data_IF_388697026447
#
_entry.id   IF_388697026447
#
_cell.length_a   1.000
_cell.length_b   1.000
_cell.length_c   1.000
_cell.angle_alpha   90.00
_cell.angle_beta   90.00
_cell.angle_gamma   90.00
#
_symmetry.space_group_name_H-M   'P 1'
#
loop_
_entity.id
_entity.type
_entity.pdbx_description
1 polymer ?
#
# COMPACT_ATOMS: atom_id res chain seq x y z
N UNK A 1 -30.23 -16.67 10.34
CA UNK A 1 -29.79 -16.38 9.22
C UNK A 1 -28.12 -17.38 8.68
N UNK A 2 -28.13 -18.02 7.86
CA UNK A 2 -27.56 -18.74 7.01
C UNK A 2 -25.89 -18.17 6.73
N UNK A 3 -25.23 -18.76 7.77
CA UNK A 3 -23.70 -17.96 7.65
C UNK A 3 -23.36 -17.97 5.89
N UNK A 4 -22.95 -17.20 5.45
CA UNK A 4 -22.80 -17.18 3.69
C UNK A 4 -21.27 -18.29 4.09
N UNK A 5 -21.57 -19.94 3.59
CA UNK A 5 -20.09 -20.22 2.74
C UNK A 5 -19.05 -19.59 2.36
N UNK A 6 -18.06 -19.22 3.42
CA UNK A 6 -16.59 -18.41 2.94
C UNK A 6 -16.34 -19.44 1.54
N UNK A 7 -16.89 -18.82 0.13
CA UNK A 7 -16.78 -18.98 -0.83
C UNK A 7 -15.45 -18.60 -0.86
N UNK A 8 -14.15 -19.97 -1.39
CA UNK A 8 -12.60 -20.73 -1.53
C UNK A 8 -13.01 -19.66 -2.59
N UNK A 9 -12.41 -18.42 -2.89
CA UNK A 9 -12.09 -17.86 -4.17
C UNK A 9 -10.71 -18.02 -4.19
N UNK A 10 -10.11 -18.26 -5.64
CA UNK A 10 -8.94 -18.55 -5.93
C UNK A 10 -8.13 -17.48 -5.27
N UNK A 11 -6.71 -17.33 -5.04
CA UNK A 11 -5.94 -17.00 -4.83
C UNK A 11 -6.20 -15.46 -5.54
N UNK A 12 -5.94 -15.87 -6.96
CA UNK A 12 -6.19 -15.20 -8.59
C UNK A 12 -7.04 -14.33 -8.49
N UNK A 13 -8.54 -14.86 -8.32
CA UNK A 13 -9.90 -14.16 -8.23
C UNK A 13 -9.35 -13.21 -7.63
N UNK A 14 -8.86 -13.04 -6.10
CA UNK A 14 -8.75 -12.18 -4.87
C UNK A 14 -7.86 -10.91 -5.28
N UNK A 15 -6.69 -11.34 -6.47
CA UNK A 15 -5.26 -10.58 -6.53
C UNK A 15 -5.48 -9.68 -7.45
N UNK A 16 -6.44 -10.32 -8.46
CA UNK A 16 -6.47 -9.80 -9.63
C UNK A 16 -7.06 -8.41 -9.74
N UNK A 17 -8.50 -7.98 -9.20
CA UNK A 17 -8.83 -7.16 -8.43
C UNK A 17 -8.36 -5.90 -8.03
N UNK A 18 -7.68 -6.37 -6.96
CA UNK A 18 -6.15 -5.87 -6.63
C UNK A 18 -5.19 -5.01 -7.16
N UNK A 19 -5.04 -5.70 -8.06
CA UNK A 19 -4.25 -5.15 -8.87
C UNK A 19 -4.39 -3.97 -9.84
N UNK A 20 -5.85 -4.55 -10.32
CA UNK A 20 -6.55 -3.22 -11.44
C UNK A 20 -6.59 -2.35 -10.55
N UNK A 21 -7.47 -2.48 -9.10
CA UNK A 21 -7.45 -1.60 -8.38
C UNK A 21 -6.07 -0.49 -8.57
N UNK A 22 -5.26 -1.11 -7.74
CA UNK A 22 -3.85 -0.29 -7.57
C UNK A 22 -3.65 0.47 -8.80
N UNK A 23 -3.50 -0.37 -10.10
CA UNK A 23 -3.03 0.29 -11.21
C UNK A 23 -4.24 1.73 -11.62
N UNK A 24 -5.31 1.43 -11.54
CA UNK A 24 -6.09 2.45 -12.03
C UNK A 24 -5.89 3.53 -11.12
N UNK A 25 -5.59 3.02 -9.74
CA UNK A 25 -5.20 4.76 -8.97
C UNK A 25 -4.08 5.21 -9.45
N UNK A 26 -3.30 4.74 -9.79
CA UNK A 26 -1.57 5.32 -10.42
C UNK A 26 -2.35 6.33 -12.07
N UNK A 27 -3.29 5.67 -12.67
CA UNK A 27 -4.00 6.17 -13.57
C UNK A 27 -4.45 7.40 -13.38
N UNK A 28 -5.15 7.55 -12.30
CA UNK A 28 -5.62 8.88 -11.67
C UNK A 28 -4.62 9.86 -11.40
N UNK A 29 -3.89 9.42 -10.75
CA UNK A 29 -2.20 10.49 -10.52
C UNK A 29 -1.85 10.91 -11.93
N UNK A 30 -1.45 9.94 -12.86
CA UNK A 30 -0.93 10.27 -14.15
C UNK A 30 -2.15 11.36 -14.69
N UNK A 31 -3.31 11.13 -14.52
CA UNK A 31 -4.17 12.22 -15.70
C UNK A 31 -4.28 13.50 -14.50
N UNK A 32 -4.01 13.21 -13.36
CA UNK A 32 -4.39 14.90 -12.86
C UNK A 32 -3.04 15.71 -12.58
N UNK A 33 -1.78 14.90 -13.21
CA UNK A 33 -0.27 15.69 -13.51
C UNK A 33 -0.99 16.10 -14.81
N UNK A 34 -1.34 15.39 -15.67
CA UNK A 34 -1.25 16.00 -16.73
C UNK A 34 -1.97 17.14 -17.15
N UNK A 35 -2.99 17.29 -15.79
CA UNK A 35 -3.80 18.62 -16.12
C UNK A 35 -3.67 19.89 -15.46
N UNK A 36 -2.14 19.42 -15.01
CA UNK A 36 -1.18 20.23 -14.27
C UNK A 36 -0.55 21.04 -14.47
N UNK A 37 0.33 19.82 -15.65
CA UNK A 37 1.10 20.43 -16.89
C UNK A 37 0.27 21.38 -18.06
N UNK A 38 -0.68 20.95 -18.27
CA UNK A 38 -1.43 22.03 -19.31
C UNK A 38 -1.92 22.94 -18.43
N UNK A 39 -2.18 23.23 -17.28
CA UNK A 39 -2.26 24.05 -16.55
C UNK A 39 -1.24 25.54 -16.86
N UNK A 40 -0.04 25.25 -16.31
CA UNK A 40 0.97 25.71 -16.31
C UNK A 40 2.41 25.07 -15.49
N UNK A 41 3.17 25.05 -16.17
CA UNK A 41 4.85 24.61 -15.45
C UNK A 41 4.83 24.67 -13.92
N UNK A 42 4.86 25.97 -13.58
CA UNK A 42 4.51 26.41 -12.43
C UNK A 42 3.76 25.96 -11.66
N UNK A 43 2.38 25.67 -11.97
CA UNK A 43 1.70 24.53 -11.65
C UNK A 43 1.38 22.76 -10.73
N UNK A 44 2.36 22.70 -12.33
CA UNK A 44 2.96 21.05 -12.00
C UNK A 44 4.14 21.50 -11.27
N UNK A 45 4.97 21.69 -11.37
CA UNK A 45 6.18 22.10 -10.50
C UNK A 45 6.06 21.93 -8.74
N UNK A 46 5.16 22.93 -8.56
CA UNK A 46 4.57 23.07 -7.49
C UNK A 46 3.92 22.12 -6.26
N UNK A 47 3.30 21.48 -7.51
CA UNK A 47 2.01 20.27 -7.21
C UNK A 47 2.98 19.32 -6.92
N UNK A 48 3.89 19.02 -7.73
CA UNK A 48 5.15 18.14 -7.45
C UNK A 48 5.97 18.29 -6.25
N UNK A 49 6.40 19.26 -5.57
CA UNK A 49 7.46 19.72 -4.63
C UNK A 49 6.42 18.96 -3.44
N UNK A 50 5.53 19.40 -3.34
CA UNK A 50 4.70 19.18 -1.89
C UNK A 50 3.53 17.58 -1.90
N UNK A 51 3.66 16.86 -3.09
CA UNK A 51 3.24 15.32 -3.49
C UNK A 51 3.29 14.84 -2.36
N UNK A 52 5.33 14.57 -1.78
CA UNK A 52 5.55 13.51 -1.05
C UNK A 52 4.55 13.88 0.52
N UNK A 53 4.21 15.09 0.58
CA UNK A 53 2.73 14.88 1.44
C UNK A 53 1.73 14.39 1.56
N UNK A 54 1.23 14.44 0.16
CA UNK A 54 -0.17 13.78 -0.17
C UNK A 54 0.05 12.05 0.16
N UNK A 55 1.35 11.98 -0.61
CA UNK A 55 1.76 10.09 -0.84
C UNK A 55 1.73 9.80 0.77
N UNK A 56 2.80 11.02 1.72
CA UNK A 56 2.32 9.91 3.36
C UNK A 56 1.01 9.67 3.80
N UNK A 57 0.33 10.79 3.67
CA UNK A 57 -1.25 10.31 4.00
C UNK A 57 -2.01 9.34 3.38
N UNK A 58 -1.45 9.25 1.98
CA UNK A 58 -2.59 8.07 1.04
C UNK A 58 -1.86 6.74 1.24
N UNK A 59 -0.78 6.36 1.61
CA UNK A 59 -0.16 5.25 1.93
C UNK A 59 -0.14 4.92 3.84
N UNK A 60 -0.10 5.87 4.37
CA UNK A 60 -0.15 5.21 5.90
C UNK A 60 -1.68 4.97 6.51
N UNK A 61 -2.83 5.51 6.09
CA UNK A 61 -4.27 5.15 6.43
C UNK A 61 -4.57 4.14 5.80
N UNK A 62 -4.54 3.64 4.59
CA UNK A 62 -4.87 2.37 3.64
C UNK A 62 -4.08 1.65 4.23
N UNK A 63 -2.48 1.49 4.90
CA UNK A 63 -1.58 0.55 5.42
C UNK A 63 -2.64 -0.27 6.59
N UNK A 64 -2.72 0.53 7.92
CA UNK A 64 -3.23 0.71 8.51
C UNK A 64 -5.20 0.24 8.79
N UNK A 65 -5.67 0.57 7.51
CA UNK A 65 -6.89 -0.04 7.48
C UNK A 65 -6.71 -1.37 6.66
N UNK A 66 -5.69 -2.30 6.49
CA UNK A 66 -5.43 -3.33 6.21
C UNK A 66 -5.32 -4.58 7.83
N UNK A 67 -4.97 -3.30 8.54
CA UNK A 67 -5.14 -4.19 10.31
C UNK A 67 -6.91 -4.57 10.00
N UNK A 68 -8.11 -3.82 9.79
CA UNK A 68 -8.98 -4.40 10.04
C UNK A 68 -9.04 -5.76 9.14
N UNK A 69 -8.93 -5.78 8.01
CA UNK A 69 -8.97 -6.65 7.30
C UNK A 69 -8.24 -8.53 7.54
N UNK A 70 -6.74 -7.81 8.24
CA UNK A 70 -6.53 -9.01 8.96
C UNK A 70 -7.13 -9.87 10.29
N UNK A 71 -7.72 -8.61 10.77
CA UNK A 71 -8.56 -9.14 12.52
C UNK A 71 -9.81 -9.86 12.31
N UNK A 72 -10.36 -9.32 11.05
CA UNK A 72 -11.80 -9.56 11.13
C UNK A 72 -11.78 -11.01 10.17
N UNK A 73 -10.81 -11.05 9.37
CA UNK A 73 -10.76 -12.54 8.52
C UNK A 73 -10.76 -13.43 9.47
N UNK A 74 -9.28 -13.32 10.56
CA UNK A 74 -9.37 -14.12 11.72
C UNK A 74 -10.59 -14.37 12.45
N UNK A 75 -11.33 -13.50 12.86
CA UNK A 75 -12.14 -13.89 13.57
C UNK A 75 -13.07 -14.45 13.04
N UNK A 76 -13.48 -14.08 11.68
CA UNK A 76 -14.26 -14.58 11.04
C UNK A 76 -14.20 -16.33 10.38
N UNK A 77 -12.57 -16.40 10.36
CA UNK A 77 -12.56 -17.96 10.27
C UNK A 77 -12.42 -18.92 11.59
N UNK A 78 -12.36 -18.11 13.05
CA UNK A 78 -12.44 -18.29 14.06
C UNK A 78 -13.90 -18.84 14.47
N UNK A 79 -14.79 -18.02 13.72
CA UNK A 79 -17.07 -18.37 14.21
C UNK A 79 -17.16 -17.37 14.74
N UNK A 80 -16.05 -16.23 15.59
CA UNK A 80 -16.07 -14.81 16.29
C UNK A 80 -17.12 -14.45 15.65
N UNK A 81 -18.57 -14.17 14.64
CA UNK A 81 -18.65 -13.09 14.24
C UNK A 81 -19.08 -12.10 15.55
N UNK A 82 -19.78 -12.03 16.46
CA UNK A 82 -19.73 -11.30 17.98
C UNK A 82 -18.45 -10.24 17.79
N UNK A 83 -17.18 -10.78 17.05
CA UNK A 83 -15.99 -10.08 17.37
C UNK A 83 -16.01 -9.08 15.40
N UNK A 84 -16.58 -9.69 14.81
CA UNK A 84 -16.22 -9.32 13.50
C UNK A 84 -16.84 -7.37 13.38
N UNK A 85 -17.92 -7.18 13.52
CA UNK A 85 -18.30 -6.31 13.39
C UNK A 85 -17.89 -4.99 14.44
N UNK A 86 -17.38 -5.21 16.03
CA UNK A 86 -16.64 -3.88 16.55
C UNK A 86 -15.40 -3.99 15.91
N UNK A 87 -14.82 -5.31 15.19
CA UNK A 87 -13.63 -4.59 14.30
C UNK A 87 -13.68 -4.15 13.33
N UNK A 88 -14.82 -4.32 12.44
CA UNK A 88 -15.39 -2.85 11.25
C UNK A 88 -15.04 -1.27 12.01
N UNK A 89 -15.97 -1.14 13.41
CA UNK A 89 -16.29 0.08 13.90
C UNK A 89 -14.74 0.49 14.35
N UNK A 90 -14.17 -0.04 14.85
CA UNK A 90 -12.93 0.21 15.81
C UNK A 90 -11.41 0.70 14.58
N UNK A 91 -11.93 -0.26 13.14
CA UNK A 91 -11.24 0.27 12.21
C UNK A 91 -11.40 1.05 11.52
N UNK A 92 -12.71 1.95 11.54
CA UNK A 92 -13.76 3.09 10.64
C UNK A 92 -13.33 3.83 11.93
N UNK A 93 -13.48 4.17 12.75
CA UNK A 93 -13.24 4.82 13.94
C UNK A 93 -11.51 5.44 14.01
N UNK A 94 -10.83 4.54 13.71
CA UNK A 94 -9.17 4.87 14.02
C UNK A 94 -8.95 5.08 12.44
N UNK A 95 -9.35 4.67 11.15
CA UNK A 95 -8.76 5.29 9.79
C UNK A 95 -9.74 6.67 9.60
N UNK A 96 -11.03 6.78 10.25
CA UNK A 96 -11.48 8.09 9.96
C UNK A 96 -10.84 9.24 10.80
N UNK A 97 -10.50 8.93 11.78
CA UNK A 97 -9.68 9.99 12.74
C UNK A 97 -8.12 10.20 12.10
N UNK A 98 -7.28 9.31 12.02
CA UNK A 98 -6.48 8.94 10.96
C UNK A 98 -6.63 10.14 10.40
N UNK A 99 -7.20 10.11 9.23
CA UNK A 99 -7.72 10.89 7.63
C UNK A 99 -8.34 12.63 8.03
N UNK A 100 -9.07 12.48 9.24
CA UNK A 100 -9.21 13.78 9.78
C UNK A 100 -8.07 14.70 10.44
N UNK A 101 -7.44 14.08 11.23
CA UNK A 101 -6.11 14.83 12.13
C UNK A 101 -4.91 15.28 10.71
N UNK A 102 -4.93 14.02 9.78
CA UNK A 102 -4.02 14.18 8.85
C UNK A 102 -4.65 15.54 7.92
N UNK A 103 -5.85 15.50 7.34
CA UNK A 103 -6.59 16.79 7.10
C UNK A 103 -6.65 17.95 7.83
N UNK A 104 -6.68 17.97 9.28
CA UNK A 104 -6.97 19.49 9.65
C UNK A 104 -5.15 19.26 9.65
N UNK A 105 -4.02 18.81 10.21
CA UNK A 105 -3.01 19.39 9.76
C UNK A 105 -2.35 19.89 8.74
N UNK A 106 -2.79 18.88 7.22
CA UNK A 106 -2.21 19.59 6.06
C UNK A 106 -3.15 21.08 6.06
N UNK A 107 -4.44 21.19 6.03
CA UNK A 107 -4.93 22.33 6.46
C UNK A 107 -4.45 23.50 7.09
N UNK A 108 -4.25 23.59 8.19
CA UNK A 108 -3.72 24.45 9.12
C UNK A 108 -2.30 24.69 8.98
N UNK A 109 -1.47 23.92 7.78
CA UNK A 109 -0.28 23.98 7.87
C UNK A 109 0.27 24.14 6.01
N UNK A 110 -1.23 24.58 5.45
CA UNK A 110 -0.80 24.68 3.93
C UNK A 110 -0.25 25.39 3.49
N UNK A 111 -0.05 26.45 4.50
CA UNK A 111 0.79 27.53 4.27
C UNK A 111 2.21 27.91 4.51
N UNK A 112 2.59 27.04 5.54
CA UNK A 112 3.97 26.95 6.13
C UNK A 112 4.56 25.59 5.63
N UNK A 113 3.96 24.40 5.06
CA UNK A 113 4.46 23.59 4.68
C UNK A 113 5.28 23.90 2.52
N UNK A 114 4.36 25.29 1.98
CA UNK A 114 5.23 25.28 1.18
C UNK A 114 6.34 26.22 1.51
N UNK A 115 6.76 27.14 2.70
CA UNK A 115 7.54 27.23 2.86
C UNK A 115 8.76 26.64 3.52
N UNK A 116 8.29 24.83 4.27
CA UNK A 116 9.61 24.48 4.13
C UNK A 116 9.70 23.38 3.22
N UNK A 117 8.87 23.19 2.63
CA UNK A 117 9.55 22.62 0.82
C UNK A 117 10.72 23.34 -0.11
N UNK A 118 10.93 24.96 0.54
CA UNK A 118 11.74 25.64 0.40
C UNK A 118 11.18 26.41 -1.09
N UNK A 119 9.37 26.59 -1.37
CA UNK A 119 8.80 26.86 -2.47
C UNK A 119 9.48 28.86 -2.36
N UNK A 120 9.27 29.60 -3.52
CA UNK A 120 9.18 30.84 -3.86
C UNK A 120 7.71 31.11 -3.60
N UNK A 121 7.90 32.83 -2.52
CA UNK A 121 6.34 33.50 -2.36
C UNK A 121 5.93 33.33 -3.26
N UNK A 122 5.77 33.83 -4.23
CA UNK A 122 5.18 33.07 -5.54
C UNK A 122 4.35 31.90 -5.51
N UNK A 123 4.99 30.92 -5.23
CA UNK A 123 4.74 29.62 -5.75
C UNK A 123 3.69 28.80 -4.13
N UNK A 124 3.79 29.54 -3.12
CA UNK A 124 3.35 29.18 -1.74
C UNK A 124 1.77 29.65 -2.04
N UNK A 125 1.06 30.30 -2.43
CA UNK A 125 -0.48 30.42 -2.46
C UNK A 125 -0.78 28.98 -3.67
N UNK A 126 0.02 28.51 -4.92
CA UNK A 126 -0.31 27.27 -5.37
C UNK A 126 -0.89 26.19 -4.54
N UNK A 127 0.32 26.08 -4.00
CA UNK A 127 0.64 24.70 -2.58
C UNK A 127 -0.61 24.69 -1.78
N UNK A 128 -0.52 25.90 -1.12
CA UNK A 128 -1.50 26.10 0.08
C UNK A 128 -3.10 25.93 -0.55
N UNK A 129 -3.48 26.35 -2.08
CA UNK A 129 -5.02 26.04 -2.52
C UNK A 129 -4.70 24.42 -2.91
N UNK A 130 -3.30 23.86 -3.11
CA UNK A 130 -3.99 22.43 -3.42
C UNK A 130 -3.81 21.42 -2.39
N UNK A 131 -3.31 22.07 -1.40
CA UNK A 131 -2.77 20.78 -0.29
C UNK A 131 -4.41 21.05 0.95
N UNK A 132 -4.62 22.71 0.79
CA UNK A 132 -5.79 22.34 1.77
C UNK A 132 -7.13 22.18 1.08
N UNK A 133 -7.42 21.92 -0.55
CA UNK A 133 -8.30 21.61 -1.24
C UNK A 133 -8.22 19.77 -1.16
N UNK A 134 -6.66 18.79 -1.29
CA UNK A 134 -6.94 17.69 -0.80
C UNK A 134 -6.85 17.50 0.64
N UNK A 135 -6.64 18.01 1.85
CA UNK A 135 -7.49 18.08 3.22
C UNK A 135 -8.81 17.71 3.16
N UNK A 136 -9.50 18.11 2.36
CA UNK A 136 -11.01 17.39 2.03
C UNK A 136 -10.92 16.17 1.58
N UNK A 137 -10.35 15.53 0.50
CA UNK A 137 -10.28 14.57 0.33
C UNK A 137 -9.40 13.20 1.32
N UNK A 138 -8.66 13.53 2.01
CA UNK A 138 -7.89 13.03 3.44
C UNK A 138 -8.96 12.43 4.30
N UNK A 139 -10.04 13.24 4.84
CA UNK A 139 -11.39 13.38 5.62
C UNK A 139 -12.42 12.12 4.71
N UNK A 140 -12.78 12.21 3.76
CA UNK A 140 -13.61 10.84 2.76
C UNK A 140 -12.53 9.73 2.78
N UNK A 141 -11.53 9.83 2.21
CA UNK A 141 -10.41 8.78 2.08
C UNK A 141 -10.40 7.76 3.71
N UNK A 142 -10.27 8.58 4.55
CA UNK A 142 -10.27 7.74 6.01
C UNK A 142 -11.50 6.92 6.40
N UNK A 143 -13.03 7.53 5.71
CA UNK A 143 -13.66 6.63 6.07
C UNK A 143 -13.73 6.02 4.71
N UNK A 144 -13.65 5.65 3.77
CA UNK A 144 -13.46 5.02 2.43
C UNK A 144 -12.67 3.85 3.05
N UNK A 145 -11.16 3.82 3.25
CA UNK A 145 -10.72 2.27 3.76
C UNK A 145 -11.50 1.83 4.15
N UNK A 146 -12.16 2.09 5.47
CA UNK A 146 -12.55 1.16 6.36
C UNK A 146 -13.72 0.39 5.78
N UNK A 147 -14.51 1.10 4.85
CA UNK A 147 -15.44 0.48 4.40
C UNK A 147 -14.89 -0.41 3.11
N UNK A 148 -14.02 0.07 2.48
CA UNK A 148 -13.35 -1.11 1.63
C UNK A 148 -12.31 -2.40 2.37
N UNK A 149 -12.22 -2.12 3.63
CA UNK A 149 -11.19 -3.35 4.61
C UNK A 149 -12.96 -4.21 4.88
N UNK A 150 -14.07 -3.57 4.85
CA UNK A 150 -15.09 -4.81 4.94
C UNK A 150 -15.10 -5.63 3.76
N UNK A 151 -15.26 -4.60 2.67
CA UNK A 151 -15.13 -5.37 1.66
C UNK A 151 -14.18 -6.61 1.09
N UNK A 152 -12.47 -6.22 1.63
CA UNK A 152 -11.95 -6.59 1.07
C UNK A 152 -12.09 -8.24 2.17
N UNK A 153 -12.13 -8.03 3.33
CA UNK A 153 -11.88 -8.82 4.50
C UNK A 153 -13.08 -10.09 4.12
N UNK A 154 -14.02 -10.11 3.30
CA UNK A 154 -15.34 -10.85 2.71
C UNK A 154 -14.88 -11.49 1.47
N UNK A 155 -13.82 -11.13 0.92
CA UNK A 155 -13.20 -11.44 -0.14
C UNK A 155 -13.99 -10.97 -1.58
N UNK A 156 -14.48 -9.87 -1.08
CA UNK A 156 -15.60 -8.95 -2.10
C UNK A 156 -13.94 -7.88 -3.05
N UNK A 157 -13.15 -7.80 -3.42
CA UNK A 157 -12.04 -7.46 -3.89
C UNK A 157 -12.64 -6.99 -5.33
N UNK A 158 -13.53 -7.66 -6.13
CA UNK A 158 -14.41 -7.46 -7.28
C UNK A 158 -15.08 -5.65 -7.21
N UNK A 159 -15.44 -5.37 -6.29
CA UNK A 159 -16.06 -4.14 -5.99
C UNK A 159 -15.11 -3.06 -6.06
N UNK A 160 -14.18 -3.33 -5.49
CA UNK A 160 -13.24 -2.22 -5.13
C UNK A 160 -12.59 -2.26 -6.62
N UNK A 161 -12.26 -2.93 -7.07
CA UNK A 161 -12.03 -2.59 -8.65
C UNK A 161 -13.05 -2.22 -9.64
N UNK A 162 -14.34 -2.48 -9.33
CA UNK A 162 -15.52 -1.37 -9.49
C UNK A 162 -15.23 -0.16 -9.34
N UNK A 163 -15.27 0.18 -7.99
CA UNK A 163 -15.18 1.50 -7.48
C UNK A 163 -13.71 1.97 -7.81
N UNK A 164 -13.02 1.82 -8.21
CA UNK A 164 -11.81 2.27 -8.51
C UNK A 164 -12.16 2.65 -10.40
N UNK A 165 -12.56 1.94 -11.19
CA UNK A 165 -12.67 2.28 -12.43
C UNK A 165 -13.97 3.37 -12.21
N UNK A 166 -15.28 3.04 -11.43
CA UNK A 166 -16.07 4.23 -11.69
C UNK A 166 -15.26 5.82 -10.74
N UNK A 167 -14.34 5.65 -9.76
CA UNK A 167 -13.47 6.88 -9.21
C UNK A 167 -12.69 7.48 -11.06
N UNK A 168 -11.78 6.82 -11.44
CA UNK A 168 -11.10 6.75 -12.52
C UNK A 168 -11.76 7.66 -13.59
N UNK A 169 -12.68 7.19 -14.03
CA UNK A 169 -13.96 7.98 -15.03
C UNK A 169 -14.42 8.93 -14.70
N UNK A 170 -15.05 9.00 -13.39
CA UNK A 170 -15.35 10.20 -12.74
C UNK A 170 -14.04 11.61 -12.55
N UNK A 171 -13.54 11.29 -12.11
CA UNK A 171 -12.40 11.75 -11.95
C UNK A 171 -12.00 12.88 -13.19
N UNK A 172 -11.86 11.92 -14.47
CA UNK A 172 -11.43 12.11 -15.54
C UNK A 172 -12.27 13.27 -15.99
N UNK A 173 -13.89 12.30 -15.86
CA UNK A 173 -14.41 13.77 -16.66
C UNK A 173 -15.28 14.97 -16.15
N UNK A 174 -15.10 15.18 -14.58
CA UNK A 174 -15.02 16.07 -13.85
C UNK A 174 -13.53 17.03 -14.06
N UNK A 175 -12.83 16.66 -13.79
CA UNK A 175 -11.51 17.37 -14.19
C UNK A 175 -11.60 18.10 -15.65
N UNK A 176 -11.50 17.01 -16.58
CA UNK A 176 -12.49 18.05 -17.97
C UNK A 176 -13.29 19.52 -17.59
N UNK A 177 -14.14 18.61 -17.36
CA UNK A 177 -15.24 19.44 -17.08
C UNK A 177 -15.06 20.73 -16.06
N UNK A 178 -14.54 21.20 -14.96
CA UNK A 178 -14.37 21.87 -14.31
C UNK A 178 -12.56 22.27 -14.80
N UNK A 179 -11.90 22.01 -15.18
CA UNK A 179 -10.53 22.41 -16.08
C UNK A 179 -10.81 23.62 -17.16
N UNK A 180 -11.26 22.35 -18.67
CA UNK A 180 -11.99 22.97 -19.64
C UNK A 180 -12.64 23.55 -19.98
N UNK A 181 -14.33 23.28 -19.34
CA UNK A 181 -15.53 23.65 -19.33
C UNK A 181 -15.97 25.01 -18.53
N UNK A 182 -15.05 25.18 -17.63
CA UNK A 182 -15.58 25.66 -16.39
C UNK A 182 -14.28 26.66 -16.09
N UNK A 183 -12.81 26.79 -16.09
CA UNK A 183 -11.88 27.51 -16.37
C UNK A 183 -11.32 27.93 -14.68
N UNK A 184 -11.99 26.22 -14.16
CA UNK A 184 -11.59 26.62 -12.28
C UNK A 184 -9.90 26.35 -12.16
N UNK A 185 -9.28 25.77 -13.22
CA UNK A 185 -7.80 25.67 -13.25
C UNK A 185 -7.55 24.24 -12.05
N UNK A 186 -6.49 24.80 -11.21
CA UNK A 186 -5.69 24.07 -10.14
C UNK A 186 -7.47 23.41 -9.41
N UNK A 187 -8.26 24.23 -8.91
CA UNK A 187 -9.04 23.88 -8.08
C UNK A 187 -10.08 23.30 -8.49
N UNK A 188 -10.27 23.26 -9.64
CA UNK A 188 -10.97 22.11 -10.90
C UNK A 188 -10.64 20.83 -10.48
N UNK A 189 -9.37 20.37 -10.68
CA UNK A 189 -8.88 19.64 -10.27
C UNK A 189 -8.57 18.65 -8.92
N UNK A 190 -8.44 19.72 -7.92
CA UNK A 190 -8.83 19.06 -6.80
C UNK A 190 -10.54 18.80 -6.32
N UNK A 191 -10.99 19.77 -7.02
CA UNK A 191 -12.90 18.88 -6.63
C UNK A 191 -12.91 17.86 -7.11
N UNK A 192 -12.72 17.92 -8.42
CA UNK A 192 -13.02 16.57 -9.37
C UNK A 192 -12.66 15.41 -7.93
N UNK A 193 -11.33 15.11 -7.76
CA UNK A 193 -10.82 13.95 -6.89
C UNK A 193 -11.69 14.40 -5.82
N UNK A 194 -11.73 15.41 -4.85
CA UNK A 194 -12.72 14.89 -3.82
C UNK A 194 -14.08 14.43 -3.80
N UNK A 195 -14.60 14.91 -5.64
CA UNK A 195 -15.94 14.35 -5.36
C UNK A 195 -16.00 12.80 -6.04
N UNK A 196 -14.80 12.48 -6.75
CA UNK A 196 -14.48 11.07 -7.31
C UNK A 196 -14.74 10.16 -5.91
N UNK A 197 -13.76 10.46 -4.67
CA UNK A 197 -13.32 10.14 -3.79
C UNK A 197 -14.80 9.79 -2.79
N UNK A 198 -15.91 11.31 -2.57
CA UNK A 198 -16.81 11.13 -2.28
C UNK A 198 -17.89 10.01 -2.41
N UNK A 199 -17.56 9.72 -4.12
CA UNK A 199 -18.78 9.28 -4.77
C UNK A 199 -18.11 7.81 -4.39
N UNK A 200 -17.22 7.23 -4.54
CA UNK A 200 -16.27 5.95 -3.85
C UNK A 200 -17.03 5.38 -2.86
N UNK A 201 -17.16 6.67 -1.62
CA UNK A 201 -17.48 6.11 -0.29
C UNK A 201 -18.71 5.95 -0.20
N UNK A 202 -19.75 6.66 -0.98
CA UNK A 202 -21.09 6.37 -0.99
C UNK A 202 -21.38 5.00 -1.17
N UNK A 203 -20.75 4.96 -3.03
CA UNK A 203 -21.15 3.54 -3.55
C UNK A 203 -20.56 2.40 -2.03
N UNK A 204 -19.20 2.67 -1.69
CA UNK A 204 -18.79 1.36 -0.62
C UNK A 204 -19.22 1.09 0.34
N UNK A 205 -20.27 2.40 1.22
CA UNK A 205 -21.24 2.41 1.96
C UNK A 205 -22.72 1.69 1.38
N UNK A 206 -23.04 2.32 0.08
CA UNK A 206 -23.93 1.67 -0.37
C UNK A 206 -24.20 -0.08 -0.06
N UNK A 207 -22.97 -0.91 -0.75
CA UNK A 207 -22.93 -2.35 -0.81
C UNK A 207 -22.80 -3.03 0.83
N UNK A 208 -21.67 -2.44 1.50
CA UNK A 208 -21.48 -2.58 3.11
C UNK A 208 -23.16 -2.84 3.63
N UNK A 209 -24.05 -1.33 3.47
CA UNK A 209 -25.25 -1.49 4.16
C UNK A 209 -26.22 -2.33 3.30
N UNK A 210 -26.53 -1.97 2.01
CA UNK A 210 -27.52 -2.35 1.77
C UNK A 210 -27.66 -3.67 1.25
N UNK A 211 -26.38 -4.39 0.57
CA UNK A 211 -26.63 -5.61 -0.03
C UNK A 211 -25.81 -6.72 0.90
N UNK A 212 -24.90 -6.61 2.14
CA UNK A 212 -24.65 -6.98 3.06
C UNK A 212 -24.91 -6.86 4.09
N UNK A 213 -26.12 -5.89 4.69
CA UNK A 213 -26.70 -6.17 5.85
C UNK A 213 -26.46 -5.44 6.98
N UNK A 214 -25.15 -5.20 6.95
CA UNK A 214 -24.15 -4.39 8.08
C UNK A 214 -24.60 -3.00 8.58
N UNK A 215 -24.84 -3.26 10.18
CA UNK A 215 -25.34 -1.92 10.25
C UNK A 215 -24.65 -1.85 11.30
N UNK A 216 -23.82 -0.61 11.32
CA UNK A 216 -22.76 -0.17 12.63
C UNK A 216 -23.99 0.49 13.79
N UNK A 217 -24.38 -0.10 15.24
CA UNK A 217 -24.64 0.26 16.40
C UNK A 217 -24.03 0.80 16.73
N UNK A 218 -24.17 2.34 17.51
CA UNK A 218 -23.46 3.15 18.60
C UNK A 218 -23.85 2.49 19.88
N UNK A 219 -24.73 2.27 19.92
CA UNK A 219 -25.22 1.68 21.36
C UNK A 219 -24.53 0.19 21.93
N UNK A 220 -23.93 0.28 23.07
CA UNK A 220 -22.91 -0.57 23.34
C UNK A 220 -21.41 -0.80 22.71
N UNK A 221 -20.99 -0.25 21.71
CA UNK A 221 -19.87 -0.27 20.37
C UNK A 221 -18.82 -0.33 21.21
N UNK A 222 -18.95 0.81 22.14
CA UNK A 222 -17.77 1.34 22.97
C UNK A 222 -17.43 0.04 23.59
N UNK A 223 -18.13 -0.60 24.32
CA UNK A 223 -17.62 -1.53 25.54
C UNK A 223 -16.98 -3.07 24.29
N UNK A 224 -17.20 -2.96 23.34
CA UNK A 224 -17.62 -3.97 22.22
C UNK A 224 -16.26 -3.90 21.70
N UNK A 225 -15.87 -3.03 21.22
CA UNK A 225 -14.80 -2.38 20.29
C UNK A 225 -13.73 -2.46 21.41
N UNK A 226 -13.67 -2.02 23.08
CA UNK A 226 -12.64 -2.48 23.68
C UNK A 226 -11.78 -3.87 23.90
N UNK A 227 -12.93 -4.99 23.25
CA UNK A 227 -12.25 -6.06 23.46
C UNK A 227 -11.35 -6.54 22.24
N UNK A 228 -11.70 -5.62 21.21
CA UNK A 228 -10.46 -5.71 20.03
C UNK A 228 -9.37 -4.53 19.62
N UNK A 229 -9.32 -3.63 20.33
CA UNK A 229 -8.48 -2.72 20.74
C UNK A 229 -7.36 -3.11 20.00
N UNK A 230 -6.72 -3.85 21.49
CA UNK A 230 -5.02 -4.94 21.80
C UNK A 230 -5.21 -5.30 20.17
N UNK A 231 -5.31 -6.30 19.85
CA UNK A 231 -5.27 -6.90 18.62
C UNK A 231 -5.17 -5.44 17.30
N UNK A 232 -6.15 -4.74 17.31
CA UNK A 232 -6.05 -3.66 16.14
C UNK A 232 -4.88 -3.01 16.19
N UNK A 233 -4.81 -2.63 17.90
CA UNK A 233 -2.81 -1.62 17.66
C UNK A 233 -1.74 -2.48 17.97
N UNK A 234 -2.10 -3.55 17.80
CA UNK A 234 -0.67 -4.58 18.07
C UNK A 234 -0.29 -4.83 16.34
N UNK A 235 -0.82 -4.47 15.56
CA UNK A 235 -1.14 -4.92 14.40
C UNK A 235 -1.03 -3.50 13.40
N UNK A 236 -1.82 -2.91 14.41
CA UNK A 236 -1.99 -1.53 13.19
C UNK A 236 -0.87 -0.90 13.29
N UNK A 237 -0.07 -0.82 14.46
CA UNK A 237 1.30 -0.01 14.88
C UNK A 237 2.26 -0.12 14.02
N UNK A 238 2.30 -1.79 13.76
CA UNK A 238 3.75 -2.24 13.25
C UNK A 238 3.33 -2.14 11.34
N UNK A 239 1.84 -1.99 11.27
CA UNK A 239 1.45 -1.43 9.60
C UNK A 239 1.45 -0.43 9.18
N UNK A 240 1.26 0.67 10.28
CA UNK A 240 1.79 2.09 10.48
C UNK A 240 3.46 2.50 10.13
N UNK A 241 3.68 2.26 10.96
CA UNK A 241 4.96 2.84 11.33
C UNK A 241 6.29 2.03 10.39
N UNK A 242 6.00 0.92 9.83
CA UNK A 242 7.35 0.20 8.86
C UNK A 242 6.91 1.54 7.84
N UNK A 243 6.15 1.27 7.23
CA UNK A 243 5.56 2.47 6.10
C UNK A 243 6.63 4.02 5.87
N UNK A 244 5.88 4.18 7.14
CA UNK A 244 6.41 6.02 7.50
C UNK A 244 7.80 6.03 7.55
N UNK A 245 8.50 4.99 8.49
CA UNK A 245 10.15 5.12 8.29
C UNK A 245 10.87 5.04 7.22
N UNK A 246 10.06 3.64 6.36
CA UNK A 246 10.69 3.74 5.29
C UNK A 246 10.47 5.06 3.74
N UNK A 247 8.90 5.76 4.36
CA UNK A 247 9.13 7.03 3.10
C UNK A 247 10.01 8.28 3.96
N UNK A 248 10.17 7.74 5.36
CA UNK A 248 11.19 8.89 5.82
C UNK A 248 13.43 8.98 5.33
N UNK A 249 13.34 7.21 5.10
CA UNK A 249 14.60 6.45 4.51
C UNK A 249 14.86 7.13 3.52
N UNK A 250 13.63 6.87 2.81
CA UNK A 250 13.84 7.24 0.69
C UNK A 250 13.88 8.88 0.65
N UNK A 251 13.01 9.84 1.68
CA UNK A 251 13.44 11.22 1.56
C UNK A 251 15.58 11.16 1.78
N UNK A 252 16.16 10.59 2.76
CA UNK A 252 17.26 10.71 3.25
C UNK A 252 18.24 9.96 1.78
N UNK A 253 17.61 9.01 1.28
CA UNK A 253 18.30 8.47 0.13
C UNK A 253 18.56 9.13 -1.21
N UNK A 254 17.22 10.45 -2.02
CA UNK A 254 17.11 10.59 -2.79
C UNK A 254 18.26 12.09 -2.14
N UNK A 255 18.20 12.60 -1.05
CA UNK A 255 19.33 13.39 -0.77
C UNK A 255 20.50 13.14 -1.15
N UNK A 256 20.72 11.81 -0.81
CA UNK A 256 22.56 11.06 -1.07
C UNK A 256 22.69 10.79 -2.88
N UNK A 257 21.04 10.58 -3.63
CA UNK A 257 21.21 10.43 -4.73
C UNK A 257 21.59 11.68 -5.74
N UNK A 258 20.57 13.03 -4.92
CA UNK A 258 20.88 14.15 -5.56
C UNK A 258 22.46 14.51 -5.83
N UNK A 259 23.42 14.16 -4.64
CA UNK A 259 24.68 14.58 -4.66
C UNK A 259 25.58 14.00 -5.39
N UNK A 260 25.35 12.63 -6.46
CA UNK A 260 25.71 12.05 -7.27
C UNK A 260 25.75 12.80 -8.67
N UNK A 261 24.74 13.64 -8.54
CA UNK A 261 24.32 14.63 -9.63
C UNK A 261 23.48 14.40 -10.33
N UNK A 262 22.68 15.40 -11.38
CA UNK A 262 21.74 15.12 -12.52
C UNK A 262 21.50 13.95 -13.14
N UNK A 263 22.35 13.24 -13.73
CA UNK A 263 22.19 12.37 -13.98
C UNK A 263 21.88 11.05 -13.42
N UNK A 264 22.78 10.52 -12.28
CA UNK A 264 22.51 9.81 -11.32
C UNK A 264 20.53 10.12 -11.02
N UNK A 265 20.49 10.96 -10.37
CA UNK A 265 18.75 10.91 -10.29
C UNK A 265 18.14 10.99 -10.84
N UNK A 266 18.17 11.61 -12.36
CA UNK A 266 17.50 11.19 -13.11
C UNK A 266 17.28 9.16 -13.85
N UNK A 267 18.63 8.83 -13.96
CA UNK A 267 18.94 7.05 -13.85
C UNK A 267 18.17 6.69 -13.01
N UNK A 268 18.11 7.12 -11.41
CA UNK A 268 17.37 6.40 -10.62
C UNK A 268 16.01 6.61 -10.59
N UNK A 269 15.34 7.22 -10.92
CA UNK A 269 14.20 7.97 -11.15
C UNK A 269 13.34 6.67 -12.40
N UNK A 270 14.30 6.72 -13.41
CA UNK A 270 13.61 6.27 -14.38
C UNK A 270 13.86 4.27 -14.32
N UNK A 271 14.99 3.98 -13.44
CA UNK A 271 14.79 2.59 -12.92
C UNK A 271 13.79 2.23 -12.06
N UNK A 272 13.76 2.90 -11.36
CA UNK A 272 12.84 2.84 -10.25
C UNK A 272 11.28 2.63 -10.47
N UNK A 273 10.79 4.23 -11.68
CA UNK A 273 9.76 3.85 -11.99
C UNK A 273 9.31 2.48 -13.20
N UNK A 274 10.39 1.95 -13.84
CA UNK A 274 10.34 0.70 -14.84
C UNK A 274 9.67 -0.76 -13.50
N UNK A 275 10.02 -0.15 -12.06
CA UNK A 275 10.15 -1.36 -11.08
C UNK A 275 8.79 -1.62 -10.45
N UNK A 276 7.73 0.05 -10.88
CA UNK A 276 7.01 0.57 -10.10
C UNK A 276 5.86 -1.09 -10.25
N UNK A 277 5.23 -1.86 -11.73
CA UNK A 277 4.67 -2.27 -12.20
C UNK A 277 4.49 -3.74 -10.92
N UNK A 278 5.63 -3.90 -10.96
CA UNK A 278 6.38 -5.47 -10.57
C UNK A 278 5.90 -5.35 -8.96
N UNK A 279 6.32 -3.98 -8.46
CA UNK A 279 6.32 -3.54 -6.93
C UNK A 279 4.41 -3.74 -6.60
N UNK A 280 3.82 -3.13 -7.77
CA UNK A 280 2.68 -3.31 -7.36
C UNK A 280 1.54 -4.59 -7.32
N UNK A 281 1.81 -5.58 -7.99
CA UNK A 281 1.59 -6.46 -8.40
C UNK A 281 1.87 -7.89 -7.11
N UNK A 282 3.16 -7.31 -6.60
CA UNK A 282 3.47 -8.11 -4.91
C UNK A 282 2.97 -7.59 -4.11
N UNK A 283 2.20 -6.52 -3.98
CA UNK A 283 1.53 -6.13 -2.72
C UNK A 283 0.05 -6.14 -3.40
N UNK A 284 -0.48 -6.61 -4.28
CA UNK A 284 -2.01 -7.11 -4.66
C UNK A 284 -1.91 -8.54 -4.26
N UNK A 285 -0.69 -9.18 -4.77
CA UNK A 285 -0.94 -10.22 -4.25
C UNK A 285 -0.72 -10.64 -2.56
N UNK A 286 -0.01 -9.51 -1.76
CA UNK A 286 0.24 -10.18 -0.59
C UNK A 286 -1.12 -9.59 -0.22
N UNK A 287 -1.59 -8.80 -0.29
CA UNK A 287 -3.18 -8.41 -0.15
C UNK A 287 -4.23 -9.41 -0.33
N UNK A 288 -4.15 -10.23 -1.07
CA UNK A 288 -5.11 -11.23 -1.54
C UNK A 288 -4.46 -12.05 -0.91
N UNK A 289 -3.37 -12.73 -0.76
CA UNK A 289 -2.71 -13.50 0.50
C UNK A 289 -3.72 -13.44 1.63
N UNK A 290 -3.54 -12.45 2.09
CA UNK A 290 -3.65 -11.73 3.64
C UNK A 290 -5.05 -12.20 3.89
N UNK A 291 -6.14 -12.10 2.73
CA UNK A 291 -7.63 -12.33 3.06
C UNK A 291 -7.69 -14.00 3.56
N UNK A 292 -7.34 -14.61 2.79
CA UNK A 292 -6.82 -16.01 3.08
C UNK A 292 -6.60 -17.11 3.74
N UNK A 293 -5.44 -16.14 4.19
CA UNK A 293 -4.04 -16.72 5.48
C UNK A 293 -5.20 -16.37 6.76
N UNK A 294 -6.10 -15.10 6.65
CA UNK A 294 -6.39 -14.34 7.90
C UNK A 294 -7.62 -15.58 8.27
N UNK A 295 -8.13 -15.91 7.01
CA UNK A 295 -9.55 -16.61 7.53
C UNK A 295 -8.64 -18.15 8.03
N UNK A 296 -7.86 -18.61 7.29
CA UNK A 296 -7.62 -20.03 7.51
C UNK A 296 -6.94 -20.46 9.12
N UNK A 297 -5.85 -19.16 9.32
CA UNK A 297 -5.52 -18.57 10.55
C UNK A 297 -6.40 -19.04 11.97
N UNK A 298 -7.80 -18.33 11.37
CA UNK A 298 -9.15 -18.37 12.61
C UNK A 298 -9.68 -19.67 12.56
N UNK A 299 -9.68 -20.13 11.44
CA UNK A 299 -10.14 -21.77 11.78
C UNK A 299 -9.10 -22.74 12.09
N UNK A 300 -7.93 -21.99 12.27
CA UNK A 300 -6.80 -23.28 13.08
C UNK A 300 -6.39 -24.19 11.66
N UNK A 301 -6.34 -23.83 10.29
CA UNK A 301 -5.87 -24.64 9.30
C UNK A 301 -4.46 -24.32 9.29
N UNK A 302 -3.58 -24.62 9.74
CA UNK A 302 -2.12 -24.28 9.44
C UNK A 302 -1.25 -24.80 8.57
N UNK A 303 -1.69 -25.96 7.96
CA UNK A 303 -0.95 -26.41 6.89
C UNK A 303 -1.35 -25.90 5.82
N UNK A 304 -2.92 -25.62 5.50
CA UNK A 304 -3.20 -24.44 4.28
C UNK A 304 -2.88 -23.11 4.36
N UNK A 305 -2.64 -22.31 5.28
CA UNK A 305 -1.81 -21.07 5.86
C UNK A 305 -0.85 -21.56 4.86
N UNK A 306 0.16 -22.49 5.49
CA UNK A 306 1.82 -22.70 4.91
C UNK A 306 1.69 -22.73 3.52
N UNK A 307 0.72 -23.71 3.41
CA UNK A 307 0.70 -24.22 1.47
C UNK A 307 0.55 -22.90 0.76
N UNK A 308 -0.33 -22.29 1.51
CA UNK A 308 -0.54 -20.57 0.45
C UNK A 308 0.70 -19.82 0.23
N UNK A 309 1.20 -19.12 2.04
CA UNK A 309 2.58 -18.93 1.67
C UNK A 309 3.51 -18.78 1.05
N UNK A 310 4.05 -20.56 0.88
CA UNK A 310 4.91 -21.04 -0.17
C UNK A 310 4.30 -20.75 -1.75
N UNK A 311 3.36 -20.99 -2.29
CA UNK A 311 2.50 -20.96 -3.37
C UNK A 311 2.85 -19.47 -3.36
N UNK A 312 2.31 -18.47 -2.53
CA UNK A 312 2.26 -16.73 -2.92
C UNK A 312 4.12 -16.60 -2.82
N UNK A 313 5.25 -17.31 -2.22
CA UNK A 313 6.40 -16.57 -2.03
C UNK A 313 6.43 -17.26 -3.85
N UNK A 314 6.43 -18.59 -4.18
CA UNK A 314 6.91 -18.74 -5.67
C UNK A 314 6.67 -17.74 -6.63
N UNK A 315 5.02 -17.69 -6.36
CA UNK A 315 4.56 -17.06 -7.48
C UNK A 315 5.33 -15.39 -7.91
N UNK A 316 5.22 -14.86 -6.83
CA UNK A 316 5.73 -13.50 -6.33
C UNK A 316 7.18 -13.34 -6.67
N UNK A 317 7.71 -14.17 -6.20
CA UNK A 317 9.94 -14.19 -6.66
C UNK A 317 9.42 -15.07 -8.27
N UNK A 318 9.03 -15.77 -8.78
CA UNK A 318 9.10 -16.32 -10.65
C UNK A 318 8.30 -14.66 -11.21
N UNK A 319 7.35 -14.01 -10.71
CA UNK A 319 7.04 -12.93 -11.62
C UNK A 319 8.02 -11.75 -11.68
N UNK A 320 8.41 -11.81 -10.03
CA UNK A 320 9.52 -10.88 -10.04
C UNK A 320 10.66 -10.67 -10.73
N UNK A 321 11.26 -12.03 -10.76
CA UNK A 321 12.49 -12.67 -11.59
C UNK A 321 12.08 -12.00 -13.00
N UNK A 322 10.85 -13.08 -13.54
CA UNK A 322 10.65 -12.60 -15.01
C UNK A 322 10.57 -11.30 -15.53
N UNK A 323 9.94 -10.86 -14.93
CA UNK A 323 9.64 -8.94 -14.70
C UNK A 323 10.85 -8.01 -14.75
N UNK A 324 11.74 -8.56 -14.20
CA UNK A 324 13.06 -7.74 -13.89
C UNK A 324 14.37 -7.77 -15.06
N UNK A 325 14.26 -9.64 -15.30
CA UNK A 325 15.17 -9.67 -16.48
C UNK A 325 14.70 -9.29 -17.86
N UNK A 326 13.33 -9.63 -17.92
CA UNK A 326 13.05 -9.02 -19.24
C UNK A 326 12.96 -7.16 -19.46
N UNK A 327 12.70 -6.25 -18.40
CA UNK A 327 13.25 -5.13 -18.01
C UNK A 327 14.83 -4.95 -18.26
N UNK A 328 15.64 -5.45 -17.71
CA UNK A 328 16.82 -5.69 -17.67
C UNK A 328 17.42 -5.71 -19.04
N UNK A 329 16.76 -6.73 -19.76
CA UNK A 329 17.04 -7.51 -21.54
C UNK A 329 16.75 -6.02 -22.15
N UNK A 330 15.68 -5.24 -22.27
CA UNK A 330 15.26 -4.52 -23.07
C UNK A 330 15.34 -3.16 -22.04
N UNK A 331 16.69 -3.17 -21.47
CA UNK A 331 16.71 -1.95 -20.65
C UNK A 331 16.75 -0.59 -21.42
N UNK A 332 17.71 -0.81 -22.59
CA UNK A 332 18.11 0.17 -23.26
C UNK A 332 16.86 1.21 -24.04
N UNK A 333 15.69 0.05 -24.50
CA UNK A 333 14.85 0.45 -25.00
C UNK A 333 13.42 1.25 -23.79
N UNK A 334 13.51 0.28 -22.31
CA UNK A 334 12.55 0.57 -21.59
C UNK A 334 12.83 2.05 -21.23
N UNK A 335 14.46 2.53 -20.60
CA UNK A 335 14.87 3.79 -20.14
C UNK A 335 14.85 4.85 -21.49
N UNK A 336 15.40 4.20 -22.64
CA UNK A 336 14.95 5.34 -24.06
C UNK A 336 13.60 5.84 -23.87
N UNK A 337 12.51 5.16 -23.18
CA UNK A 337 11.48 5.61 -23.29
C UNK A 337 11.37 7.05 -22.55
N UNK A 338 12.23 7.33 -21.58
CA UNK A 338 12.25 8.68 -20.97
C UNK A 338 13.16 9.48 -21.16
N UNK A 339 14.36 9.14 -22.25
CA UNK A 339 15.30 10.04 -21.90
C UNK A 339 16.48 9.48 -23.64
N UNK A 340 16.57 10.46 -24.41
CA UNK A 340 17.58 10.26 -25.44
C UNK A 340 19.26 9.70 -24.97
N UNK A 341 19.59 10.75 -23.80
CA UNK A 341 20.91 10.73 -23.37
C UNK A 341 21.76 9.41 -22.82
N UNK A 342 22.38 9.36 -23.76
CA UNK A 342 23.24 7.96 -23.91
C UNK A 342 24.10 7.42 -22.27
N UNK A 343 24.40 8.31 -21.62
CA UNK A 343 24.78 8.23 -20.51
C UNK A 343 23.44 7.81 -19.68
N UNK A 344 22.68 8.69 -19.40
CA UNK A 344 21.72 7.78 -18.55
C UNK A 344 20.82 6.64 -18.84
N UNK A 345 20.96 6.19 -19.90
CA UNK A 345 20.38 4.91 -20.64
C UNK A 345 21.20 4.28 -20.42
N UNK A 346 22.82 3.85 -20.35
CA UNK A 346 23.71 2.68 -19.88
C UNK A 346 23.93 3.01 -18.49
N UNK A 347 23.42 4.01 -17.73
CA UNK A 347 23.74 3.95 -16.04
C UNK A 347 22.08 3.20 -15.73
N UNK A 348 20.95 3.76 -16.36
CA UNK A 348 19.98 2.88 -15.83
C UNK A 348 19.82 1.76 -16.33
N UNK A 349 20.80 0.77 -17.35
CA UNK A 349 20.61 -0.70 -17.61
C UNK A 349 21.52 -1.17 -16.58
N UNK A 350 22.52 -0.63 -16.26
CA UNK A 350 23.47 -1.07 -14.96
C UNK A 350 22.32 -1.16 -13.72
N UNK A 351 21.63 -0.03 -13.42
CA UNK A 351 20.55 -0.29 -11.93
C UNK A 351 19.56 -1.48 -12.67
N UNK A 352 19.02 -1.77 -13.65
CA UNK A 352 18.27 -2.93 -13.91
C UNK A 352 18.99 -4.07 -13.78
N UNK A 353 20.72 -4.36 -14.25
CA UNK A 353 21.23 -5.46 -13.66
C UNK A 353 20.93 -5.69 -12.25
N UNK A 354 20.62 -4.76 -11.16
CA UNK A 354 21.07 -5.00 -10.42
C UNK A 354 19.67 -5.39 -9.53
N UNK A 355 18.90 -4.63 -10.03
CA UNK A 355 16.97 -5.16 -10.02
C UNK A 355 17.19 -6.69 -10.51
N UNK A 356 17.75 -7.24 -11.17
CA UNK A 356 17.20 -8.72 -11.60
C UNK A 356 17.48 -9.63 -10.17
N UNK A 357 18.22 -8.67 -9.02
CA UNK A 357 18.73 -9.72 -7.73
C UNK A 357 17.98 -9.21 -6.47
N UNK A 358 17.80 -7.87 -6.89
CA UNK A 358 17.18 -6.97 -5.63
C UNK A 358 15.49 -7.50 -5.72
N UNK A 359 14.97 -7.24 -6.87
CA UNK A 359 13.68 -7.09 -6.81
C UNK A 359 12.71 -8.00 -6.51
N UNK A 360 13.37 -9.82 -6.65
CA UNK A 360 12.89 -10.82 -6.53
C UNK A 360 12.95 -11.03 -4.88
N UNK A 361 13.55 -10.76 -4.26
CA UNK A 361 13.90 -10.54 -3.07
C UNK A 361 13.08 -9.24 -1.95
N UNK A 362 12.61 -8.14 -2.61
CA UNK A 362 11.59 -7.49 -2.40
C UNK A 362 10.40 -7.85 -2.53
N UNK A 363 10.28 -8.31 -3.52
CA UNK A 363 8.66 -9.15 -3.57
C UNK A 363 8.84 -10.61 -2.22
N UNK A 364 9.77 -11.13 -1.77
CA UNK A 364 9.59 -12.13 -0.93
C UNK A 364 9.14 -11.26 0.82
N UNK A 365 9.98 -10.40 0.65
CA UNK A 365 10.06 -9.23 1.83
C UNK A 365 8.58 -8.60 2.03
N UNK A 366 8.05 -7.84 0.68
CA UNK A 366 6.71 -7.75 1.05
C UNK A 366 5.55 -8.69 1.55
N UNK A 367 5.35 -9.97 0.48
CA UNK A 367 5.00 -10.92 0.96
C UNK A 367 4.64 -11.59 2.16
N UNK A 368 6.33 -11.46 2.22
CA UNK A 368 6.76 -12.42 4.08
C UNK A 368 6.35 -11.50 5.29
N UNK A 369 6.42 -9.69 4.87
CA UNK A 369 6.07 -9.13 5.73
C UNK A 369 4.24 -9.15 6.23
N UNK A 370 3.75 -9.01 5.20
CA UNK A 370 2.20 -9.06 5.28
C UNK A 370 1.81 -10.88 5.89
N UNK A 371 2.09 -11.48 5.61
CA UNK A 371 1.98 -12.91 5.61
C UNK A 371 2.33 -13.08 7.68
N UNK A 372 3.49 -12.57 7.65
CA UNK A 372 3.64 -12.31 9.11
C UNK A 372 2.94 -11.80 10.18
N UNK A 373 2.68 -10.60 9.65
CA UNK A 373 1.91 -9.63 10.27
C UNK A 373 -0.17 -10.20 10.23
N UNK A 374 -0.13 -10.78 8.91
CA UNK A 374 -1.70 -11.51 9.15
C UNK A 374 -1.69 -12.32 9.91
N UNK A 375 -0.77 -13.25 10.76
CA UNK A 375 -0.77 -14.65 11.48
C UNK A 375 -1.06 -14.00 12.42
N UNK A 376 -0.62 -12.88 12.96
CA UNK A 376 0.11 -12.07 14.31
C UNK A 376 1.20 -12.28 15.04
N UNK A 377 2.09 -12.38 14.04
CA UNK A 377 3.72 -12.44 14.57
C UNK A 377 4.26 -10.26 13.41
N UNK A 378 3.17 -9.75 14.07
CA UNK A 378 3.14 -8.21 13.28
C UNK A 378 4.66 -7.70 13.87
N UNK A 379 4.94 -8.04 15.17
CA UNK A 379 6.43 -7.55 15.82
C UNK A 379 7.66 -7.77 15.40
N UNK A 380 7.56 -9.33 14.51
CA UNK A 380 9.12 -9.40 14.20
C UNK A 380 9.63 -8.73 13.06
N UNK A 381 8.93 -8.87 12.11
CA UNK A 381 8.90 -8.15 10.58
C UNK A 381 8.92 -6.58 11.30
N UNK A 382 8.03 -5.84 11.94
CA UNK A 382 8.70 -4.20 12.24
C UNK A 382 10.08 -4.19 12.88
N UNK A 383 10.40 -5.79 13.65
CA UNK A 383 11.66 -4.98 14.45
C UNK A 383 13.13 -4.95 13.13
N UNK A 384 12.84 -6.09 12.39
CA UNK A 384 13.68 -6.35 11.18
C UNK A 384 13.66 -5.17 10.36
N UNK A 385 11.96 -4.85 9.99
CA UNK A 385 12.38 -3.53 8.94
C UNK A 385 12.85 -2.54 9.43
N UNK A 386 12.50 -2.14 10.61
CA UNK A 386 13.10 -0.78 11.16
C UNK A 386 14.80 -1.07 11.59
N UNK A 387 15.20 -1.90 11.83
CA UNK A 387 16.97 -2.32 12.25
C UNK A 387 17.05 -1.90 10.84
N UNK A 388 16.90 -2.99 9.65
CA UNK A 388 17.27 -2.76 8.56
C UNK A 388 17.40 -1.25 7.71
N UNK A 389 15.97 -0.75 7.84
CA UNK A 389 15.84 0.79 7.41
C UNK A 389 16.69 1.89 7.79
N UNK A 390 16.44 1.93 9.25
CA UNK A 390 17.74 2.24 9.88
C UNK A 390 18.79 2.39 9.64
N UNK A 391 19.40 1.24 9.85
CA UNK A 391 20.81 0.37 9.91
C UNK A 391 21.06 0.31 9.00
N UNK A 392 20.73 0.85 7.25
CA UNK A 392 21.69 0.69 6.19
C UNK A 392 22.35 2.26 5.77
N UNK A 393 21.57 3.39 6.54
CA UNK A 393 22.42 4.74 6.31
C UNK A 393 23.64 4.73 6.80
N UNK A 394 24.01 3.92 8.16
CA UNK A 394 25.43 4.38 8.79
C UNK A 394 26.43 3.43 8.10
N UNK A 395 25.98 2.24 7.06
CA UNK A 395 26.67 1.06 6.42
C UNK A 395 27.03 1.75 4.99
N UNK A 396 25.95 2.65 4.36
CA UNK A 396 26.57 3.39 3.36
C UNK A 396 26.89 4.79 3.37
N UNK A 397 26.99 5.60 4.97
CA UNK A 397 27.69 6.67 4.74
C UNK A 397 29.43 5.83 5.79
N UNK A 398 29.29 4.77 5.80
CA UNK A 398 30.91 4.09 6.40
C UNK A 398 31.33 3.62 5.16
N UNK A 399 30.74 3.16 4.07
CA UNK A 399 31.47 2.51 3.03
C UNK A 399 31.42 3.77 2.09
N UNK A 400 31.07 4.90 1.85
CA UNK A 400 31.53 6.14 1.19
C UNK A 400 32.77 6.58 1.97
N UNK A 401 32.62 6.62 2.83
CA UNK A 401 34.06 7.29 3.13
C UNK A 401 35.12 7.00 3.15
N UNK A 402 35.33 5.45 3.06
CA UNK A 402 36.17 4.74 2.02
C UNK A 402 36.76 4.51 1.00
N UNK A 403 35.53 4.10 0.18
CA UNK A 403 35.13 4.39 -1.43
C UNK A 403 33.58 4.94 -1.44
N UNK A 404 34.58 6.31 -2.42
CA UNK A 404 33.17 6.93 -2.95
C UNK A 404 31.94 6.33 -3.75
N UNK A 405 30.87 5.90 -3.35
CA UNK A 405 30.03 5.31 -3.73
C UNK A 405 29.24 5.94 -4.82
N UNK A 406 29.32 4.98 -6.22
CA UNK A 406 28.31 5.01 -7.20
C UNK A 406 27.07 4.95 -7.31
N UNK A 407 26.36 5.58 -7.65
CA UNK A 407 24.57 5.11 -7.84
C UNK A 407 24.45 3.59 -7.76
N UNK A 408 24.94 2.64 -8.22
CA UNK A 408 25.50 1.23 -8.90
C UNK A 408 25.60 0.37 -7.42
N UNK A 409 26.47 1.18 -7.24
CA UNK A 409 27.35 0.69 -5.30
C UNK A 409 25.64 0.87 -4.65
N UNK A 410 25.71 2.04 -4.55
CA UNK A 410 24.39 2.07 -3.59
C UNK A 410 23.18 1.38 -3.97
N UNK A 411 23.03 1.27 -5.00
CA UNK A 411 21.49 0.04 -5.23
C UNK A 411 22.42 -1.48 -5.21
N UNK A 412 22.95 -2.08 -5.37
CA UNK A 412 23.88 -3.28 -4.61
C UNK A 412 23.54 -2.70 -3.21
N UNK A 413 23.83 -2.22 -2.05
CA UNK A 413 23.66 -1.85 -1.28
C UNK A 413 22.46 -2.63 -0.45
N UNK A 414 21.16 -1.99 -1.51
CA UNK A 414 19.82 -2.32 -1.00
C UNK A 414 19.37 -3.57 -1.44
N UNK A 415 19.85 -3.93 -2.74
CA UNK A 415 20.05 -5.28 -3.26
C UNK A 415 20.55 -5.98 -1.82
N UNK A 416 21.33 -6.33 -1.30
CA UNK A 416 22.11 -7.07 -0.24
C UNK A 416 20.85 -6.86 1.32
N UNK A 417 20.56 -5.27 1.16
CA UNK A 417 19.44 -5.18 2.56
C UNK A 417 18.18 -6.02 2.23
N UNK A 418 17.80 -6.28 1.60
CA UNK A 418 16.82 -7.02 0.83
C UNK A 418 16.67 -8.09 0.70
N UNK A 419 17.71 -8.62 0.10
CA UNK A 419 18.33 -9.93 0.06
C UNK A 419 18.44 -10.87 1.69
N UNK A 420 19.24 -10.29 2.55
CA UNK A 420 18.98 -10.81 4.13
C UNK A 420 18.08 -10.35 4.58
N UNK A 421 17.03 -9.36 4.18
CA UNK A 421 15.79 -9.52 5.10
C UNK A 421 14.99 -10.72 4.56
N UNK A 422 14.85 -10.75 3.23
CA UNK A 422 14.11 -11.80 2.42
C UNK A 422 14.17 -13.13 3.43
N UNK A 423 16.18 -13.44 3.20
CA UNK A 423 16.21 -15.12 4.38
C UNK A 423 15.74 -15.14 5.75
N UNK A 424 15.47 -13.31 6.66
CA UNK A 424 15.05 -13.40 7.45
C UNK A 424 13.71 -13.75 8.31
N UNK A 425 13.04 -13.41 6.77
CA UNK A 425 11.86 -13.38 6.87
C UNK A 425 11.36 -14.98 6.68
N UNK A 426 12.34 -15.22 5.53
CA UNK A 426 11.84 -16.96 5.41
C UNK A 426 12.03 -17.87 6.24
N UNK A 427 13.33 -17.76 7.16
CA UNK A 427 13.60 -18.17 8.03
C UNK A 427 12.80 -18.34 9.46
N UNK A 428 12.28 -17.05 9.81
CA UNK A 428 11.07 -16.76 10.76
C UNK A 428 10.18 -17.51 10.35
N UNK A 429 9.52 -17.54 8.94
CA UNK A 429 7.89 -18.03 8.95
C UNK A 429 8.70 -19.81 8.98
N UNK A 430 9.61 -20.59 8.59
CA UNK A 430 9.96 -22.10 9.13
C UNK A 430 9.92 -21.99 10.52
N UNK A 431 10.18 -21.04 11.16
CA UNK A 431 10.56 -21.84 12.58
C UNK A 431 8.98 -22.47 13.33
N UNK A 432 8.04 -22.20 12.73
CA UNK A 432 6.85 -22.64 12.58
C UNK A 432 5.81 -21.67 13.97
N UNK A 433 6.87 -20.66 14.52
CA UNK A 433 6.51 -19.82 15.74
C UNK A 433 5.04 -19.02 15.57
N UNK A 434 4.81 -18.49 14.55
CA UNK A 434 3.27 -18.26 13.82
C UNK A 434 2.20 -18.57 14.47
N UNK A 435 2.22 -19.87 14.10
CA UNK A 435 0.81 -21.21 14.46
C UNK A 435 0.42 -20.73 15.66
N UNK A 436 1.24 -20.51 17.10
CA UNK A 436 0.59 -20.07 18.27
C UNK A 436 0.53 -18.73 18.24
N UNK A 437 0.40 -17.71 17.21
CA UNK A 437 0.34 -16.41 17.28
C UNK A 437 -0.73 -15.69 17.07
N UNK A 438 -1.63 -16.58 16.29
CA UNK A 438 -3.15 -15.77 15.75
C UNK A 438 -3.97 -15.20 17.21
N UNK A 439 -4.41 -14.12 16.85
CA UNK A 439 -5.61 -13.55 17.63
C UNK A 439 -6.35 -14.31 18.49
N UNK A 440 -6.51 -15.48 17.44
CA UNK A 440 -7.71 -16.34 18.45
C UNK A 440 -6.93 -17.84 18.99
N UNK A 441 -5.61 -17.67 19.20
CA UNK A 441 -4.92 -18.77 19.55
C UNK A 441 -5.26 -19.63 20.80
N UNK A 442 -5.86 -18.29 21.77
CA UNK A 442 -5.78 -18.14 23.25
C UNK A 442 -7.14 -18.65 23.63
N UNK A 443 -8.43 -18.18 22.16
CA UNK A 443 -10.01 -17.94 22.67
C UNK A 443 -10.29 -19.18 22.68
N UNK A 444 -10.90 -19.54 23.85
CA UNK A 444 -11.75 -20.81 24.46
C UNK A 444 -13.19 -20.88 23.43
N UNK A 445 -13.73 -19.29 22.92
CA UNK A 445 -15.09 -20.12 22.40
C UNK A 445 -14.51 -19.50 20.83
N UNK A 446 -13.42 -19.92 20.15
CA UNK A 446 -13.07 -20.13 19.03
C UNK A 446 -13.50 -21.31 18.59
N UNK A 447 -14.77 -22.10 17.52
CA UNK A 447 -15.14 -22.55 17.31
C UNK A 447 -14.87 -22.63 15.40
N UNK A 448 -14.36 -23.86 14.53
CA UNK A 448 -13.13 -23.19 13.69
C UNK A 448 -14.81 -23.50 12.66
N UNK A 449 -14.73 -22.17 12.15
CA UNK A 449 -15.77 -22.16 10.80
C UNK A 449 -15.75 -23.68 10.11
N UNK A 450 -16.88 -23.94 9.43
CA UNK A 450 -16.63 -25.21 8.09
C UNK A 450 -16.20 -24.21 7.41
N UNK A 451 -15.00 -24.31 6.91
CA UNK A 451 -14.36 -24.15 5.46
C UNK A 451 -14.44 -25.00 4.64
N UNK A 452 -15.42 -24.78 3.60
CA UNK A 452 -15.22 -26.11 2.54
C UNK A 452 -14.28 -26.03 1.82
N UNK A 453 -13.61 -27.07 1.48
CA UNK A 453 -12.00 -26.95 0.54
C UNK A 453 -12.07 -25.90 -1.27
N UNK A 454 -10.74 -25.89 -1.39
CA UNK A 454 -10.59 -24.97 -2.78
C UNK A 454 -11.61 -26.25 -3.80
N UNK A 455 -12.62 -25.72 -4.28
CA UNK A 455 -12.83 -26.45 -5.81
C UNK A 455 -11.38 -26.85 -6.88
N UNK A 456 -11.15 -27.82 -6.22
CA UNK A 456 -9.64 -28.35 -7.72
C UNK A 456 -9.01 -29.15 -7.08
N UNK A 457 -9.13 -29.46 -5.75
CA UNK A 457 -8.15 -30.63 -5.08
C UNK A 457 -8.87 -31.84 -4.44
N UNK A 458 -10.12 -32.02 -4.96
CA UNK A 458 -10.14 -33.59 -5.10
C UNK A 458 -9.38 -34.03 -5.67
N UNK A 459 -8.45 -35.14 -5.38
CA UNK A 459 -7.42 -36.58 -6.24
C UNK A 459 -6.26 -35.23 -6.38
N UNK A 460 -5.29 -35.78 -6.03
CA UNK A 460 -3.89 -36.41 -6.79
C UNK A 460 -3.52 -36.91 -5.24
#
# INVERSE_FOLDING_TARGET
MTSPSLRTESLFQLTWPIYLQNATHSLVVLVDMWFFAHLADEIAGTVGAVIPIIWMGAFVIPVFAGTGVSVASQYMGAGRHDKVIPTYMMNLCCTATMGTVFALAVWLFSADIGIWMGLTPDLQPIASTYLGGMSVYFVFMGVLVAYNAVLSSRGMTQWLMYNSFVVASLNLALASLFVLGFGWGLRGVVTASCISVATALLLSMRWVHLRLGIRFHLKGAVRDMLGVVRPMFRIGISNALEPFSYSVQQIILSTIVISLGVTAMASHNYAARAQMFQVTFSVALALGSQILMGHWMGARRFGDVDRLFWKTIRWTTSVALTYAVGVWVFGEAVIGIFTDDPAMISLGKHLLLVAVFYEPARAVNIVGGFALKTVGDARFPLIVGMTFIWGILPVIFAIDRFHPLSLVGLWMCFAADEIIRAFINLWRWRTGRWRGMGITAADPHASPATIEPLAGETQA
#
